data_IF_210940771320
#
_entry.id   IF_210940771320
#
_cell.length_a   1.000
_cell.length_b   1.000
_cell.length_c   1.000
_cell.angle_alpha   90.00
_cell.angle_beta   90.00
_cell.angle_gamma   90.00
#
_symmetry.space_group_name_H-M   'P 1'
#
loop_
_entity.id
_entity.type
_entity.pdbx_description
1 polymer ?
#
# COMPACT_ATOMS: atom_id res chain seq x y z
N UNK A 1 18.30 19.94 55.17
CA UNK A 1 17.91 18.84 54.86
C UNK A 1 16.71 18.96 54.14
N UNK A 2 17.21 19.01 52.36
CA UNK A 2 16.65 19.30 51.69
C UNK A 2 17.10 17.88 50.24
N UNK A 3 17.95 17.59 50.36
CA UNK A 3 18.49 16.16 49.34
C UNK A 3 18.29 15.26 49.09
N UNK A 4 17.30 14.62 50.31
CA UNK A 4 16.61 13.07 50.07
C UNK A 4 15.49 12.98 49.18
N UNK A 5 15.13 13.94 48.78
CA UNK A 5 13.74 13.53 48.27
C UNK A 5 13.98 13.47 46.70
N UNK A 6 15.12 14.26 46.67
CA UNK A 6 14.77 14.31 44.46
C UNK A 6 16.36 13.04 44.21
N UNK A 7 16.47 12.30 45.17
CA UNK A 7 17.27 11.60 44.94
C UNK A 7 16.18 10.19 45.04
N UNK A 8 15.48 9.75 45.27
CA UNK A 8 14.04 8.89 44.97
C UNK A 8 13.64 8.65 44.31
N UNK A 9 13.36 9.96 43.11
CA UNK A 9 12.31 9.90 41.93
C UNK A 9 13.24 9.47 40.60
N UNK A 10 14.76 9.74 40.50
CA UNK A 10 15.39 9.75 39.82
C UNK A 10 15.85 7.83 39.83
N UNK A 11 15.45 6.95 40.90
CA UNK A 11 15.94 5.83 41.07
C UNK A 11 14.87 5.03 40.23
N UNK A 12 13.43 5.36 40.64
CA UNK A 12 12.23 4.93 40.51
C UNK A 12 12.28 4.57 38.90
N UNK A 13 12.33 5.78 38.16
CA UNK A 13 12.53 5.93 36.68
C UNK A 13 13.67 4.93 35.59
N UNK A 14 14.96 4.77 36.48
CA UNK A 14 15.42 4.09 35.98
C UNK A 14 15.15 2.60 36.14
N UNK A 15 14.72 2.09 37.46
CA UNK A 15 14.26 1.02 37.73
C UNK A 15 12.98 0.83 36.91
N UNK A 16 11.87 1.36 36.35
CA UNK A 16 10.96 1.37 35.11
C UNK A 16 11.31 1.13 34.02
N UNK A 17 12.47 1.86 33.34
CA UNK A 17 13.12 1.66 32.26
C UNK A 17 14.08 -0.07 32.13
N UNK A 18 14.28 -0.29 33.27
CA UNK A 18 15.33 -1.67 33.01
C UNK A 18 13.81 -2.63 33.20
N UNK A 19 13.01 -2.35 33.97
CA UNK A 19 11.80 -3.42 33.74
C UNK A 19 11.46 -3.14 32.85
N UNK A 20 10.77 -2.60 31.79
CA UNK A 20 10.30 -2.08 30.78
C UNK A 20 11.22 -2.55 29.48
N UNK A 21 12.17 -3.01 29.23
CA UNK A 21 13.31 -3.03 28.28
C UNK A 21 13.44 -4.92 28.62
N UNK A 22 13.44 -5.08 29.93
CA UNK A 22 13.16 -6.52 30.32
C UNK A 22 11.73 -7.33 29.96
N UNK A 23 11.14 -6.41 29.87
CA UNK A 23 9.84 -7.13 28.75
C UNK A 23 9.60 -7.17 27.85
N UNK A 24 10.42 -6.30 27.05
CA UNK A 24 10.29 -6.08 26.11
C UNK A 24 10.85 -7.10 25.04
N UNK A 25 12.27 -7.73 25.97
CA UNK A 25 13.16 -8.26 25.27
C UNK A 25 12.57 -10.31 25.77
N UNK A 26 11.72 -9.87 27.04
CA UNK A 26 10.56 -11.19 26.39
C UNK A 26 10.29 -12.17 25.24
N UNK A 27 9.62 -10.11 25.27
CA UNK A 27 8.31 -10.62 24.11
C UNK A 27 8.98 -10.50 22.94
N UNK A 28 10.14 -10.48 22.63
CA UNK A 28 11.03 -10.82 21.31
C UNK A 28 11.64 -11.79 21.21
N UNK A 29 11.76 -12.36 22.39
CA UNK A 29 12.24 -14.22 22.47
C UNK A 29 10.89 -14.54 22.56
N UNK A 30 9.63 -14.62 22.57
CA UNK A 30 8.52 -15.46 22.65
C UNK A 30 7.72 -15.31 21.49
N UNK A 31 7.73 -14.38 20.66
CA UNK A 31 7.33 -13.74 19.80
C UNK A 31 7.84 -13.64 18.18
N UNK A 32 9.11 -13.27 18.49
CA UNK A 32 10.35 -12.99 17.19
C UNK A 32 10.03 -11.62 17.40
N UNK A 33 11.50 -11.27 17.32
CA UNK A 33 12.10 -9.47 17.06
C UNK A 33 11.10 -8.69 16.13
N UNK A 34 10.85 -7.66 16.62
CA UNK A 34 9.91 -6.31 16.27
C UNK A 34 8.42 -6.39 16.45
N UNK A 35 8.12 -7.76 17.43
CA UNK A 35 6.60 -7.56 17.86
C UNK A 35 5.88 -6.60 18.41
N UNK A 36 6.88 -6.40 18.86
CA UNK A 36 6.64 -4.45 19.94
C UNK A 36 7.69 -3.56 19.43
N UNK A 37 7.03 -2.63 19.03
CA UNK A 37 7.66 -1.57 18.74
C UNK A 37 7.30 -0.28 19.38
N UNK A 38 8.35 0.82 19.92
CA UNK A 38 8.05 2.05 20.52
C UNK A 38 7.50 2.86 18.90
N UNK A 39 6.42 3.37 19.06
CA UNK A 39 6.25 4.60 17.90
C UNK A 39 6.83 5.69 17.97
N UNK A 40 7.94 6.29 18.74
CA UNK A 40 8.59 7.37 18.27
C UNK A 40 9.78 6.51 18.40
N UNK A 41 10.48 5.59 18.35
CA UNK A 41 11.69 4.65 17.47
C UNK A 41 11.30 4.78 15.95
N UNK A 42 12.47 5.86 15.15
CA UNK A 42 12.43 5.88 13.98
C UNK A 42 13.21 5.10 13.47
N UNK A 43 12.65 3.29 13.87
CA UNK A 43 12.89 2.17 13.55
C UNK A 43 13.09 2.34 11.88
N UNK A 44 13.58 2.04 10.98
CA UNK A 44 13.66 2.18 9.73
C UNK A 44 12.60 1.81 8.78
N UNK A 45 12.05 3.42 8.55
CA UNK A 45 10.92 4.07 7.62
C UNK A 45 10.86 2.54 6.99
N UNK A 46 9.62 1.66 6.83
CA UNK A 46 10.14 1.15 6.22
C UNK A 46 9.60 1.23 4.36
N UNK A 47 10.65 1.70 3.96
CA UNK A 47 9.92 2.16 2.11
C UNK A 47 9.46 1.29 1.42
N UNK A 48 8.44 1.53 1.54
CA UNK A 48 7.06 1.61 0.86
C UNK A 48 7.42 1.54 -0.82
N UNK A 49 7.71 0.57 -1.40
CA UNK A 49 7.83 0.47 -2.76
C UNK A 49 6.26 1.00 -3.28
N UNK A 50 6.37 2.32 -4.30
CA UNK A 50 5.11 3.03 -4.91
C UNK A 50 5.22 3.10 -5.82
N UNK A 51 3.92 3.27 -7.15
CA UNK A 51 3.71 3.10 -8.37
C UNK A 51 3.08 4.29 -8.30
N UNK A 52 3.79 5.48 -9.45
CA UNK A 52 3.41 6.54 -9.74
C UNK A 52 2.03 6.96 -10.69
N UNK A 53 1.20 8.04 -10.18
CA UNK A 53 -0.01 8.33 -10.73
C UNK A 53 -0.35 8.75 -11.60
N UNK A 54 0.96 9.57 -12.22
CA UNK A 54 1.13 10.07 -13.41
C UNK A 54 0.29 11.06 -13.42
N UNK A 55 0.46 11.68 -11.92
CA UNK A 55 -0.12 13.02 -11.25
C UNK A 55 1.19 13.78 -10.22
N UNK A 56 1.87 14.33 -10.29
CA UNK A 56 2.98 14.98 -9.40
C UNK A 56 2.54 15.48 -8.34
N UNK A 57 1.53 16.32 -8.32
CA UNK A 57 0.86 16.82 -7.23
C UNK A 57 -0.17 15.65 -6.34
N UNK A 58 -0.37 14.60 -6.98
CA UNK A 58 -1.18 13.35 -6.01
C UNK A 58 0.07 12.56 -5.85
N UNK A 59 0.77 12.63 -6.55
CA UNK A 59 2.12 11.45 -5.82
C UNK A 59 2.77 12.28 -4.45
N UNK A 60 2.61 13.58 -4.64
CA UNK A 60 3.33 14.57 -3.41
C UNK A 60 2.54 14.45 -2.32
N UNK A 61 0.82 14.20 -2.31
CA UNK A 61 -0.04 14.41 -1.34
C UNK A 61 0.09 12.94 -1.42
N UNK A 62 0.07 11.98 -1.14
CA UNK A 62 0.30 10.51 -1.01
C UNK A 62 1.30 10.41 -0.69
N UNK A 63 2.29 11.39 -0.16
CA UNK A 63 3.67 11.19 1.15
C UNK A 63 4.44 10.11 0.23
N UNK A 64 4.27 9.18 -0.52
CA UNK A 64 5.34 8.11 -0.33
C UNK A 64 5.60 8.24 -1.76
N UNK A 65 4.99 8.99 -3.14
CA UNK A 65 5.37 9.17 -4.02
C UNK A 65 4.56 8.44 -5.11
N UNK A 66 3.45 8.04 -5.02
CA UNK A 66 2.28 7.31 -5.80
C UNK A 66 1.78 6.09 -4.76
N UNK A 67 0.89 5.33 -5.24
CA UNK A 67 0.22 4.56 -4.90
C UNK A 67 0.74 3.28 -3.99
N UNK A 68 0.53 2.20 -3.07
CA UNK A 68 1.39 1.29 -2.44
C UNK A 68 1.63 0.05 -3.14
N UNK A 69 2.79 -0.52 -3.41
CA UNK A 69 2.65 -1.55 -4.27
C UNK A 69 2.48 -2.86 -3.54
N UNK A 70 2.05 -4.13 -3.73
CA UNK A 70 0.92 -5.19 -2.84
C UNK A 70 0.25 -4.86 -2.31
N UNK A 71 -0.60 -3.62 -2.11
CA UNK A 71 -1.87 -2.85 -0.86
C UNK A 71 -2.89 -3.09 -2.72
N UNK A 72 -4.48 -3.29 -1.91
CA UNK A 72 -5.88 -2.82 -2.16
C UNK A 72 -5.84 -1.26 -2.06
N UNK A 73 -6.33 -0.75 -3.16
CA UNK A 73 -6.23 0.85 -3.54
C UNK A 73 -7.89 1.30 -4.02
N UNK A 74 -8.64 1.36 -3.23
CA UNK A 74 -10.25 1.66 -3.23
C UNK A 74 -9.77 3.45 -3.64
N UNK A 75 -10.37 3.45 -5.18
CA UNK A 75 -10.42 4.61 -5.41
C UNK A 75 -12.48 5.01 -5.91
N UNK A 76 -12.71 5.69 -4.63
CA UNK A 76 -14.48 6.10 -4.84
C UNK A 76 -14.58 7.46 -5.23
N UNK A 77 -15.75 7.48 -5.11
CA UNK A 77 -16.21 9.37 -5.57
C UNK A 77 -17.63 8.98 -6.85
N UNK A 78 -18.10 10.41 -7.35
CA UNK A 78 -19.08 10.59 -7.90
C UNK A 78 -18.85 9.92 -9.26
N UNK A 79 -20.45 9.87 -10.09
CA UNK A 79 -19.96 9.15 -11.51
C UNK A 79 -18.82 10.49 -12.35
N UNK A 80 -18.46 11.00 -13.28
CA UNK A 80 -17.57 11.45 -14.23
C UNK A 80 -16.39 12.03 -13.31
N UNK A 81 -16.11 11.63 -12.06
CA UNK A 81 -14.95 12.14 -11.19
C UNK A 81 -13.37 11.66 -11.37
N UNK A 82 -13.80 11.18 -12.48
CA UNK A 82 -11.99 10.86 -13.38
C UNK A 82 -11.32 9.51 -12.66
N UNK A 83 -12.17 8.75 -11.67
CA UNK A 83 -11.80 7.42 -11.41
C UNK A 83 -10.92 6.31 -12.75
N UNK A 84 -11.99 6.20 -13.25
CA UNK A 84 -11.34 5.48 -14.32
C UNK A 84 -10.44 6.08 -14.95
N UNK A 85 -9.87 7.31 -15.20
CA UNK A 85 -8.88 7.86 -15.86
C UNK A 85 -7.91 7.75 -14.98
N UNK A 86 -7.79 7.97 -13.71
CA UNK A 86 -6.66 7.54 -12.66
C UNK A 86 -6.23 6.03 -13.02
N UNK A 87 -7.06 5.36 -12.82
CA UNK A 87 -6.79 3.59 -12.72
C UNK A 87 -5.81 3.71 -13.85
N UNK A 88 -6.44 4.28 -14.96
CA UNK A 88 -5.40 4.31 -16.25
C UNK A 88 -4.14 4.36 -16.49
N UNK A 89 -4.07 5.94 -16.02
CA UNK A 89 -2.85 6.69 -15.87
C UNK A 89 -1.87 5.63 -14.80
N UNK A 90 -2.27 5.53 -14.02
CA UNK A 90 -1.54 4.44 -13.16
C UNK A 90 -1.08 2.89 -13.68
N UNK A 91 -1.96 2.16 -14.57
CA UNK A 91 -1.53 1.41 -15.39
C UNK A 91 -0.40 1.49 -16.61
N UNK A 92 -0.66 2.79 -16.91
CA UNK A 92 0.07 3.36 -18.22
C UNK A 92 1.66 3.78 -17.68
N UNK A 93 1.79 4.18 -15.98
CA UNK A 93 2.61 4.17 -15.46
C UNK A 93 3.68 2.65 -15.38
N UNK A 94 2.76 2.18 -14.78
CA UNK A 94 3.15 0.64 -14.87
C UNK A 94 3.53 -0.32 -15.44
N UNK A 95 3.17 0.16 -17.30
CA UNK A 95 3.55 -0.99 -17.93
C UNK A 95 5.11 0.46 -18.72
N UNK A 96 4.92 1.41 -18.40
CA UNK A 96 6.32 2.30 -18.81
C UNK A 96 7.41 1.48 -17.79
N UNK A 97 6.92 1.43 -16.67
CA UNK A 97 8.43 0.94 -15.98
C UNK A 97 8.25 -0.81 -15.77
N UNK A 98 7.90 -1.12 -16.86
CA UNK A 98 8.39 -2.43 -17.49
C UNK A 98 7.64 -3.47 -16.97
N UNK A 99 6.39 -3.69 -16.23
CA UNK A 99 5.15 -4.09 -15.34
C UNK A 99 3.70 -4.57 -16.49
N UNK A 100 3.47 -5.59 -16.24
CA UNK A 100 2.43 -6.37 -16.55
C UNK A 100 0.81 -5.57 -15.86
N UNK A 101 0.00 -5.53 -16.32
CA UNK A 101 -0.81 -4.76 -16.08
C UNK A 101 -2.14 -5.51 -16.72
N UNK A 102 -3.43 -5.98 -15.77
CA UNK A 102 -4.13 -6.62 -15.91
C UNK A 102 -6.20 -5.75 -15.95
N UNK A 103 -6.52 -5.38 -16.71
CA UNK A 103 -7.67 -4.33 -16.80
C UNK A 103 -9.38 -5.48 -16.37
N UNK A 104 -9.67 -5.44 -15.39
CA UNK A 104 -11.29 -6.13 -15.55
C UNK A 104 -12.31 -5.42 -15.48
N UNK A 105 -13.08 -4.88 -16.66
CA UNK A 105 -13.91 -3.97 -16.92
C UNK A 105 -15.38 -4.55 -16.60
N UNK A 106 -16.13 -4.11 -15.21
CA UNK A 106 -17.62 -5.11 -15.13
C UNK A 106 -18.48 -4.10 -16.30
N UNK A 107 -18.32 -2.97 -16.27
CA UNK A 107 -19.24 -1.41 -16.76
C UNK A 107 -19.11 -1.94 -18.58
N UNK A 108 -18.78 -2.58 -19.13
CA UNK A 108 -18.11 -2.01 -20.19
C UNK A 108 -17.68 -0.47 -20.66
N UNK A 109 -17.32 0.08 -19.84
CA UNK A 109 -16.93 1.42 -20.14
C UNK A 109 -16.20 1.38 -20.56
N UNK A 110 -14.72 0.68 -20.81
CA UNK A 110 -13.50 1.48 -21.38
C UNK A 110 -13.56 1.73 -22.92
N UNK A 111 -13.36 3.02 -23.15
CA UNK A 111 -12.69 3.18 -24.41
C UNK A 111 -11.06 3.25 -24.76
N UNK A 112 -11.03 2.23 -25.40
CA UNK A 112 -9.84 1.53 -25.98
C UNK A 112 -8.78 3.42 -26.40
N UNK A 113 -9.45 3.74 -27.58
CA UNK A 113 -8.84 5.33 -28.24
C UNK A 113 -8.84 5.81 -27.20
N UNK A 114 -9.26 5.94 -26.01
CA UNK A 114 -8.86 6.84 -25.06
C UNK A 114 -7.66 6.42 -24.01
N UNK A 115 -8.05 5.56 -23.24
CA UNK A 115 -6.81 4.70 -22.70
C UNK A 115 -5.16 4.66 -23.45
N UNK A 116 -5.50 4.57 -25.04
CA UNK A 116 -4.20 4.49 -25.87
C UNK A 116 -3.63 6.39 -25.56
N UNK A 117 -4.48 7.37 -25.74
CA UNK A 117 -4.21 8.85 -25.29
C UNK A 117 -3.70 9.11 -24.33
N UNK A 118 -3.79 8.27 -23.19
CA UNK A 118 -3.52 8.16 -21.59
C UNK A 118 -2.49 7.69 -21.83
N UNK A 119 -1.89 6.74 -22.62
CA UNK A 119 -0.14 6.38 -22.50
C UNK A 119 -0.33 4.84 -22.51
N UNK A 120 -1.86 4.48 -22.63
CA UNK A 120 -1.59 2.78 -21.99
C UNK A 120 -1.07 2.00 -23.41
N UNK A 121 -0.35 1.18 -23.20
CA UNK A 121 0.11 0.19 -24.62
C UNK A 121 -1.19 -1.15 -24.20
N UNK A 122 -1.97 -0.88 -25.11
CA UNK A 122 -3.07 -2.05 -25.18
C UNK A 122 -2.70 -3.24 -25.83
N UNK A 123 -1.37 -3.22 -26.95
CA UNK A 123 -1.12 -4.99 -26.95
C UNK A 123 -1.13 -5.77 -25.78
N UNK A 124 -0.33 -4.97 -25.07
CA UNK A 124 -0.20 -5.12 -23.48
C UNK A 124 -0.72 -5.46 -22.52
N UNK A 125 -1.56 -4.82 -22.65
CA UNK A 125 -2.72 -4.98 -21.52
C UNK A 125 -3.77 -6.45 -21.28
N UNK A 126 -3.78 -6.81 -20.34
CA UNK A 126 -4.42 -8.16 -20.32
C UNK A 126 -5.92 -7.36 -19.99
N UNK A 127 -6.82 -7.44 -20.67
CA UNK A 127 -8.59 -7.24 -20.40
C UNK A 127 -8.97 -8.30 -20.45
N UNK A 128 -9.85 -8.43 -19.21
CA UNK A 128 -11.20 -9.57 -19.59
C UNK A 128 -12.57 -8.45 -19.03
N UNK A 129 -13.46 -8.88 -19.79
CA UNK A 129 -15.04 -8.56 -19.59
C UNK A 129 -15.71 -9.38 -18.74
N UNK A 130 -16.03 -9.28 -17.85
CA UNK A 130 -16.89 -10.73 -17.31
C UNK A 130 -17.82 -11.12 -17.95
N UNK A 131 -18.15 -11.70 -19.13
CA UNK A 131 -19.22 -12.21 -19.50
C UNK A 131 -20.58 -12.48 -18.14
N UNK A 132 -21.72 -12.20 -18.98
CA UNK A 132 -23.12 -12.69 -17.92
C UNK A 132 -22.90 -14.28 -17.20
N UNK A 133 -22.44 -14.87 -17.77
CA UNK A 133 -22.44 -16.47 -17.48
C UNK A 133 -21.23 -16.58 -16.78
N UNK A 134 -20.17 -15.74 -16.57
CA UNK A 134 -19.12 -16.16 -15.71
C UNK A 134 -19.80 -15.71 -13.91
N UNK A 135 -20.84 -14.52 -14.49
CA UNK A 135 -21.36 -14.55 -12.62
C UNK A 135 -21.90 -15.09 -11.80
N UNK A 136 -22.26 -16.55 -12.38
CA UNK A 136 -22.93 -17.61 -11.81
C UNK A 136 -22.40 -18.22 -11.38
N UNK A 137 -21.35 -18.39 -11.23
CA UNK A 137 -20.32 -19.68 -10.71
C UNK A 137 -19.24 -19.16 -9.44
N UNK A 138 -18.94 -18.14 -9.31
CA UNK A 138 -17.64 -17.77 -8.25
C UNK A 138 -18.37 -17.32 -7.43
N UNK A 139 -18.44 -17.06 -5.75
CA UNK A 139 -18.31 -16.32 -4.89
C UNK A 139 -17.46 -15.25 -5.11
N UNK A 140 -17.51 -14.14 -4.45
CA UNK A 140 -16.51 -13.13 -4.88
C UNK A 140 -15.66 -13.05 -4.12
N UNK A 141 -15.02 -14.47 -3.46
CA UNK A 141 -13.85 -14.24 -2.44
C UNK A 141 -12.66 -14.79 -2.52
N UNK A 142 -12.55 -15.45 -4.49
CA UNK A 142 -11.73 -15.62 -5.12
C UNK A 142 -10.52 -14.81 -6.08
N UNK A 143 -11.13 -13.80 -6.22
CA UNK A 143 -10.08 -12.39 -6.68
C UNK A 143 -9.75 -11.56 -6.24
N UNK A 144 -8.69 -12.04 -5.11
CA UNK A 144 -8.04 -11.40 -4.57
C UNK A 144 -6.88 -11.53 -5.37
N UNK A 145 -6.56 -11.52 -6.43
CA UNK A 145 -5.42 -11.34 -7.11
C UNK A 145 -4.39 -10.67 -6.74
N UNK A 146 -3.31 -11.64 -5.66
CA UNK A 146 -1.64 -10.67 -5.68
C UNK A 146 -1.28 -10.91 -7.08
N UNK A 147 -1.25 -9.27 -7.08
CA UNK A 147 -0.36 -8.42 -8.36
C UNK A 147 1.06 -8.77 -7.63
N UNK A 148 1.34 -10.21 -8.37
CA UNK A 148 2.66 -10.98 -7.70
C UNK A 148 4.29 -10.18 -9.09
N UNK A 149 4.33 -8.69 -9.02
CA UNK A 149 5.49 -8.42 -9.19
C UNK A 149 6.73 -8.74 -9.10
N UNK A 150 6.92 -9.70 -10.86
CA UNK A 150 8.30 -10.05 -10.66
C UNK A 150 9.13 -9.17 -11.57
N UNK A 151 10.16 -8.54 -10.33
CA UNK A 151 11.26 -7.69 -10.92
C UNK A 151 12.31 -9.11 -11.50
N UNK A 152 12.55 -8.64 -13.08
CA UNK A 152 13.34 -9.39 -13.87
C UNK A 152 15.04 -8.73 -12.85
#
# INVERSE_FOLDING_TARGET
>A
MANTALRLVGQDDSDKKRALEAALAQIDRAFGKGSVMKLGDKGKVVEIESVHTGSLGLDLALGIGGLPKGRIVEIYGPESSGKTTLALHVVAEVQKAGGIAAFVDAEHALDPGYAHKLGVNLDDLLSRNPTPASRRSRSPTRWCGRARWTSS
#
